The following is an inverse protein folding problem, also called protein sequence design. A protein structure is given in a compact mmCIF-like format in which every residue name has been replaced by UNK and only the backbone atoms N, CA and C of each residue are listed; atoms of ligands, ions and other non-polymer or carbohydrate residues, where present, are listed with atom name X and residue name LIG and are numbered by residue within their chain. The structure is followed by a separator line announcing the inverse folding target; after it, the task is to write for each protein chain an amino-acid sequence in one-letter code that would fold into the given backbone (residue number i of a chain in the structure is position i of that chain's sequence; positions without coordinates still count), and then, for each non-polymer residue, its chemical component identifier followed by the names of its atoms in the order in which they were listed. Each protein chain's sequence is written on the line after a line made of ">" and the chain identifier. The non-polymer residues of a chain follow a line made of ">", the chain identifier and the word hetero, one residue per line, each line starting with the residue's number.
data_IF_273362304839
#
_entry.id   IF_273362304839
#
_cell.length_a   1.000
_cell.length_b   1.000
_cell.length_c   1.000
_cell.angle_alpha   90.00
_cell.angle_beta   90.00
_cell.angle_gamma   90.00
#
_symmetry.space_group_name_H-M   'P 1'
#
loop_
_entity.id
_entity.type
_entity.pdbx_description
1 polymer ?
#
# COMPACT_ATOMS: atom_id res chain seq x y z
N UNK A 1 -11.74 -0.72 -18.07
CA UNK A 1 -12.08 -1.83 -17.08
C UNK A 1 -11.64 -2.86 -17.86
N UNK A 2 -10.37 -3.89 -17.34
CA UNK A 2 -9.49 -4.66 -17.73
C UNK A 2 -9.37 -5.77 -16.58
N UNK A 3 -8.89 -6.92 -16.86
CA UNK A 3 -8.35 -8.01 -16.28
C UNK A 3 -7.23 -8.39 -15.74
N UNK A 4 -7.07 -8.96 -14.52
CA UNK A 4 -5.78 -9.44 -14.04
C UNK A 4 -6.36 -10.95 -14.13
N UNK A 5 -4.93 -11.65 -13.87
CA UNK A 5 -4.83 -13.33 -12.94
C UNK A 5 -4.77 -12.86 -11.88
N UNK A 6 -5.33 -14.05 -11.36
CA UNK A 6 -4.85 -14.11 -9.78
C UNK A 6 -4.59 -15.74 -10.13
N UNK A 7 -3.75 -16.17 -9.15
CA UNK A 7 -3.03 -17.50 -8.85
C UNK A 7 -4.23 -17.81 -7.64
N UNK A 8 -4.76 -18.83 -7.68
CA UNK A 8 -5.01 -19.29 -6.52
C UNK A 8 -4.49 -20.82 -6.02
N UNK A 9 -4.31 -20.68 -5.02
CA UNK A 9 -3.51 -22.17 -3.91
C UNK A 9 -4.53 -23.10 -2.97
N UNK A 10 -3.79 -23.77 -2.55
CA UNK A 10 -5.11 -24.89 -1.69
C UNK A 10 -5.34 -24.55 -0.49
N UNK A 11 -4.56 -23.33 -0.04
CA UNK A 11 -5.22 -22.52 1.08
C UNK A 11 -6.60 -21.88 0.54
N UNK A 12 -7.87 -21.95 1.08
CA UNK A 12 -8.55 -20.94 0.95
C UNK A 12 -8.53 -19.50 1.03
N UNK A 13 -8.76 -18.62 0.61
CA UNK A 13 -8.57 -17.17 0.94
C UNK A 13 -7.21 -16.85 0.78
N UNK A 14 -6.08 -17.61 0.14
CA UNK A 14 -5.12 -17.21 0.11
C UNK A 14 -4.67 -16.68 -1.65
N UNK A 15 -5.17 -16.00 -1.95
CA UNK A 15 -4.62 -15.73 -3.87
C UNK A 15 -4.05 -14.22 -3.97
N UNK A 16 -2.66 -14.53 -4.70
CA UNK A 16 -2.24 -13.48 -5.51
C UNK A 16 -2.12 -13.17 -6.86
N UNK A 17 -1.43 -11.97 -7.33
CA UNK A 17 -1.36 -11.89 -8.66
C UNK A 17 0.01 -12.59 -8.81
N UNK A 18 0.46 -11.99 -7.73
CA UNK A 18 2.22 -12.58 -7.74
C UNK A 18 2.85 -13.34 -6.41
N UNK A 19 2.52 -14.56 -7.17
CA UNK A 19 2.74 -15.55 -6.03
C UNK A 19 4.16 -15.62 -5.68
N UNK A 20 5.04 -15.20 -4.89
CA UNK A 20 6.33 -15.66 -4.13
C UNK A 20 6.73 -17.35 -4.61
N UNK A 21 7.66 -17.69 -3.87
CA UNK A 21 8.26 -18.66 -3.91
C UNK A 21 7.53 -19.62 -3.00
N UNK A 22 7.24 -19.15 -1.50
CA UNK A 22 6.48 -20.23 -1.01
C UNK A 22 4.93 -20.37 -1.64
N UNK A 23 4.05 -19.27 -1.92
CA UNK A 23 3.10 -19.35 -2.47
C UNK A 23 2.92 -19.97 -3.79
N UNK A 24 3.93 -19.97 -4.55
CA UNK A 24 4.31 -20.26 -5.76
C UNK A 24 3.76 -22.05 -5.83
N UNK A 25 4.52 -22.66 -4.87
CA UNK A 25 4.68 -24.24 -4.70
C UNK A 25 3.04 -24.76 -4.30
N UNK A 26 1.92 -23.60 -3.62
CA UNK A 26 0.88 -24.41 -3.36
C UNK A 26 -0.21 -23.79 -4.76
N UNK A 27 0.00 -23.30 -5.61
CA UNK A 27 -0.89 -22.48 -7.05
C UNK A 27 -1.43 -24.17 -7.37
N UNK A 28 -2.60 -23.82 -7.48
CA UNK A 28 -3.74 -24.79 -8.19
C UNK A 28 -4.21 -24.49 -9.18
N UNK A 29 -4.27 -23.08 -9.68
CA UNK A 29 -4.68 -23.15 -10.98
C UNK A 29 -4.74 -21.13 -10.73
N UNK A 30 -5.22 -20.58 -12.04
CA UNK A 30 -5.38 -19.48 -12.61
C UNK A 30 -6.35 -18.86 -12.89
N UNK A 31 -7.21 -18.03 -12.32
CA UNK A 31 -8.48 -17.15 -13.14
C UNK A 31 -8.61 -15.67 -13.72
N UNK A 32 -9.04 -15.54 -14.41
CA UNK A 32 -9.28 -13.89 -14.59
C UNK A 32 -10.24 -13.45 -13.99
N UNK A 33 -9.87 -12.21 -13.30
CA UNK A 33 -10.47 -11.27 -12.63
C UNK A 33 -10.75 -9.68 -13.19
N UNK A 34 -12.16 -9.42 -13.41
CA UNK A 34 -12.37 -8.36 -13.73
C UNK A 34 -12.24 -7.02 -13.18
N UNK A 35 -11.06 -6.17 -13.52
CA UNK A 35 -10.52 -5.35 -12.47
C UNK A 35 -10.89 -3.88 -13.37
N UNK A 36 -10.58 -2.64 -12.54
CA UNK A 36 -10.58 -1.57 -12.69
C UNK A 36 -9.23 -0.68 -11.90
N UNK A 37 -9.02 1.02 -12.67
CA UNK A 37 -8.01 1.31 -11.62
C UNK A 37 -8.87 2.35 -10.87
N UNK A 38 -8.11 2.85 -9.54
CA UNK A 38 -9.04 3.24 -8.41
C UNK A 38 -9.38 4.62 -8.91
N UNK A 39 -8.91 5.58 -10.02
CA UNK A 39 -9.17 6.49 -10.90
C UNK A 39 -10.75 6.33 -11.15
N UNK A 40 -10.76 5.29 -11.94
CA UNK A 40 -11.96 4.58 -12.70
C UNK A 40 -13.40 4.76 -11.79
N UNK A 41 -13.05 3.99 -10.54
CA UNK A 41 -13.61 3.91 -9.14
C UNK A 41 -14.09 5.22 -9.01
N UNK A 42 -13.41 5.90 -8.43
CA UNK A 42 -13.81 7.04 -7.91
C UNK A 42 -14.70 8.36 -8.99
N UNK A 43 -13.42 8.08 -9.99
CA UNK A 43 -14.77 8.56 -11.14
C UNK A 43 -16.26 8.84 -11.12
N UNK A 44 -16.50 7.25 -11.28
CA UNK A 44 -17.93 6.83 -11.23
C UNK A 44 -18.82 6.55 -10.08
N UNK A 45 -18.38 6.74 -8.55
CA UNK A 45 -18.72 6.38 -7.89
C UNK A 45 -18.45 7.54 -6.48
N UNK A 46 -17.45 8.55 -6.56
CA UNK A 46 -17.17 10.01 -5.66
C UNK A 46 -18.47 10.70 -5.94
N UNK A 47 -19.38 11.14 -4.89
CA UNK A 47 -20.11 12.22 -5.04
C UNK A 47 -19.32 13.23 -5.32
N UNK A 48 -19.82 14.45 -5.90
CA UNK A 48 -19.29 15.87 -6.34
C UNK A 48 -18.67 16.38 -5.06
N UNK A 49 -17.54 17.35 -4.90
CA UNK A 49 -17.56 17.72 -3.70
C UNK A 49 -16.89 17.07 -2.26
N UNK A 50 -17.09 15.24 -3.12
CA UNK A 50 -16.28 14.73 -1.56
C UNK A 50 -14.61 14.34 -2.29
N UNK A 51 -14.29 13.88 -0.88
CA UNK A 51 -12.32 13.93 -0.95
C UNK A 51 -12.22 12.44 -0.25
N UNK A 52 -11.20 11.62 -0.93
CA UNK A 52 -10.67 10.56 -0.44
C UNK A 52 -9.68 11.22 0.31
N UNK A 53 -9.42 10.92 1.55
CA UNK A 53 -8.39 11.75 2.90
C UNK A 53 -7.54 10.40 3.26
N UNK A 54 -7.81 9.19 3.12
CA UNK A 54 -7.02 7.88 3.38
C UNK A 54 -7.61 6.86 2.62
N UNK A 55 -6.07 6.35 2.23
CA UNK A 55 -5.90 4.73 1.61
C UNK A 55 -5.23 3.63 2.65
N UNK A 56 -6.02 2.84 2.51
CA UNK A 56 -4.44 1.68 2.40
C UNK A 56 -4.59 1.09 1.29
N UNK A 57 -3.29 0.46 1.11
CA UNK A 57 -3.01 -0.53 0.01
C UNK A 57 -2.09 -1.53 1.04
N UNK A 58 -2.72 -2.94 -0.05
CA UNK A 58 -2.30 -4.06 0.86
C UNK A 58 -2.88 -5.17 -0.10
N UNK A 59 -2.23 -5.56 -0.54
CA UNK A 59 -1.83 -6.20 -2.27
C UNK A 59 -0.89 -7.06 -2.89
N UNK A 60 0.37 -7.55 -1.69
CA UNK A 60 1.06 -8.63 -1.63
C UNK A 60 1.31 -9.02 -2.91
N UNK A 61 2.06 -7.39 -3.06
CA UNK A 61 3.14 -7.26 -4.45
C UNK A 61 2.53 -6.91 -6.18
N UNK A 62 1.60 -6.27 -5.97
CA UNK A 62 0.14 -5.44 -6.89
C UNK A 62 0.49 -3.61 -6.87
N UNK A 63 1.40 -3.35 -5.70
CA UNK A 63 1.22 -2.32 -5.21
C UNK A 63 1.70 -1.24 -6.31
N UNK A 64 2.42 -1.57 -7.18
CA UNK A 64 3.28 -1.20 -8.68
C UNK A 64 1.56 -0.24 -9.28
N UNK A 65 1.08 -1.81 -9.93
CA UNK A 65 -0.50 -1.52 -10.39
C UNK A 65 -1.16 -0.52 -10.14
N UNK A 66 -1.42 -0.79 -8.82
CA UNK A 66 -2.26 -0.46 -8.07
C UNK A 66 -2.05 1.63 -8.13
N UNK A 67 -0.64 1.88 -7.95
CA UNK A 67 -0.14 3.18 -7.81
C UNK A 67 -0.06 3.89 -9.50
N UNK A 68 -0.11 2.86 -10.43
CA UNK A 68 0.01 3.55 -12.05
C UNK A 68 -1.98 3.30 -12.25
N UNK A 69 -2.36 2.78 -11.31
CA UNK A 69 -4.31 3.11 -11.62
C UNK A 69 -4.41 4.11 -10.76
N UNK A 70 -3.99 4.98 -9.90
CA UNK A 70 -4.53 5.89 -8.63
C UNK A 70 -3.70 7.48 -9.25
N UNK A 71 -3.37 7.62 -10.26
CA UNK A 71 -2.73 9.06 -10.43
C UNK A 71 -3.53 10.40 -9.75
N UNK A 72 -4.44 10.40 -10.64
CA UNK A 72 -5.49 11.25 -10.57
C UNK A 72 -6.19 11.11 -8.43
N UNK A 73 -5.98 9.95 -8.21
CA UNK A 73 -6.35 10.27 -6.39
C UNK A 73 -5.05 10.61 -6.00
N UNK A 74 -3.65 10.09 -6.29
CA UNK A 74 -2.45 10.64 -5.71
C UNK A 74 -2.74 12.63 -6.35
N UNK A 75 -3.31 13.53 -7.11
CA UNK A 75 -3.17 14.61 -6.76
C UNK A 75 -3.68 15.30 -6.63
N UNK A 76 -5.20 14.81 -6.96
CA UNK A 76 -6.64 15.67 -6.43
C UNK A 76 -6.75 15.83 -5.46
N UNK A 77 -6.39 14.36 -4.88
CA UNK A 77 -7.34 14.11 -3.20
C UNK A 77 -6.17 14.15 -2.59
N UNK A 78 -4.93 13.86 -2.58
CA UNK A 78 -3.85 13.89 -1.13
C UNK A 78 -3.63 13.26 -0.45
N UNK A 79 -4.52 11.67 -0.68
CA UNK A 79 -4.70 11.32 0.59
C UNK A 79 -3.61 10.93 1.34
N UNK A 80 -3.42 10.86 3.06
CA UNK A 80 -2.93 9.71 3.95
C UNK A 80 -2.54 8.53 3.22
N UNK A 81 -1.73 7.89 2.81
CA UNK A 81 -1.74 6.17 2.72
C UNK A 81 -0.94 5.53 3.79
N UNK A 82 -1.99 4.23 3.74
CA UNK A 82 -1.37 3.10 4.64
C UNK A 82 -0.36 2.28 3.94
N UNK A 83 0.13 1.75 3.66
CA UNK A 83 0.57 0.34 2.82
C UNK A 83 1.80 -0.56 3.16
N UNK A 84 1.53 -1.93 3.11
CA UNK A 84 2.19 -2.85 3.43
C UNK A 84 3.18 -3.43 1.57
N UNK A 85 4.09 -3.69 2.15
CA UNK A 85 4.76 -4.50 0.80
C UNK A 85 5.22 -5.77 1.11
N UNK A 86 4.85 -6.25 0.35
CA UNK A 86 6.00 -7.75 0.27
C UNK A 86 6.62 -8.17 -0.35
N UNK A 87 8.08 -7.73 -0.35
CA UNK A 87 9.22 -7.46 -1.64
C UNK A 87 9.52 -9.56 -2.07
N UNK A 88 9.08 -10.10 -1.60
CA UNK A 88 9.56 -10.88 -2.77
C UNK A 88 8.35 -11.00 -3.70
N UNK A 89 6.86 -11.13 -3.27
CA UNK A 89 5.69 -10.45 -4.69
C UNK A 89 6.06 -9.97 -5.18
N UNK A 90 6.32 -8.63 -4.52
CA UNK A 90 7.05 -7.46 -5.46
C UNK A 90 8.17 -7.70 -7.18
N UNK A 91 9.08 -8.45 -6.72
CA UNK A 91 10.35 -9.59 -7.09
C UNK A 91 9.30 -10.43 -8.18
N UNK A 92 8.29 -10.71 -7.68
CA UNK A 92 7.98 -12.13 -8.80
C UNK A 92 6.84 -11.24 -9.36
N UNK A 93 6.61 -10.25 -9.00
CA UNK A 93 5.31 -9.73 -10.22
C UNK A 93 6.80 -8.93 -11.26
N UNK A 94 7.93 -8.92 -11.12
CA UNK A 94 9.05 -8.00 -12.03
C UNK A 94 9.18 -6.67 -11.28
N UNK A 95 8.48 -6.04 -10.38
CA UNK A 95 8.48 -4.78 -10.26
C UNK A 95 9.96 -3.81 -9.52
N UNK A 96 9.76 -2.77 -9.74
CA UNK A 96 11.37 -1.97 -8.72
C UNK A 96 10.27 -1.01 -7.39
N UNK A 97 10.69 -1.17 -6.57
CA UNK A 97 10.35 -0.26 -5.88
C UNK A 97 11.08 1.32 -5.47
N UNK A 98 12.04 1.41 -6.19
CA UNK A 98 12.92 2.76 -7.15
C UNK A 98 11.65 3.28 -7.71
N UNK A 99 10.77 2.72 -8.46
CA UNK A 99 9.74 3.35 -9.21
C UNK A 99 8.95 3.64 -8.89
N UNK A 100 8.01 2.78 -7.48
CA UNK A 100 7.27 3.06 -6.79
C UNK A 100 7.51 4.67 -5.88
N UNK A 101 8.72 4.34 -5.19
CA UNK A 101 9.41 5.75 -4.40
C UNK A 101 9.62 6.80 -5.62
N UNK A 102 9.85 6.88 -6.73
CA UNK A 102 9.59 7.86 -8.02
C UNK A 102 8.69 8.26 -8.04
N UNK A 103 7.47 7.59 -8.31
CA UNK A 103 6.18 8.28 -8.46
C UNK A 103 5.52 8.88 -7.37
N UNK A 104 5.93 8.21 -6.11
CA UNK A 104 5.39 9.00 -5.10
C UNK A 104 6.30 10.51 -4.70
N UNK A 105 7.13 10.65 -4.99
CA UNK A 105 7.61 11.50 -4.78
C UNK A 105 7.35 12.48 -5.85
N UNK A 106 6.93 12.37 -7.08
CA UNK A 106 6.19 12.78 -8.09
C UNK A 106 5.12 13.36 -7.88
N UNK A 107 4.35 12.81 -7.18
CA UNK A 107 2.96 13.40 -6.58
C UNK A 107 3.12 13.89 -5.27
N UNK A 108 4.28 14.30 -4.92
CA UNK A 108 4.92 14.73 -3.69
C UNK A 108 4.70 14.44 -2.46
N UNK A 109 4.66 12.87 -2.57
CA UNK A 109 4.44 12.08 -1.01
C UNK A 109 6.55 12.16 -0.41
N UNK A 110 6.71 12.84 -0.21
CA UNK A 110 8.02 12.38 -0.03
C UNK A 110 8.06 12.04 1.60
N UNK A 111 7.74 12.09 2.56
CA UNK A 111 7.78 11.73 4.10
C UNK A 111 7.12 10.62 4.03
N UNK A 112 8.21 9.73 4.69
CA UNK A 112 7.63 8.36 4.83
C UNK A 112 7.81 7.96 6.30
N UNK A 113 6.78 6.70 6.75
CA UNK A 113 7.25 6.51 8.44
C UNK A 113 6.79 4.61 8.44
N UNK A 114 7.19 4.42 9.91
CA UNK A 114 7.08 3.16 10.03
C UNK A 114 6.14 3.60 11.13
N UNK A 115 5.02 2.86 11.72
CA UNK A 115 4.44 2.68 12.85
C UNK A 115 5.55 1.89 13.87
N UNK A 116 5.63 2.47 15.29
CA UNK A 116 6.71 1.74 16.05
C UNK A 116 5.94 1.16 17.26
N UNK A 117 5.68 0.44 17.84
CA UNK A 117 5.07 -0.03 19.10
C UNK A 117 5.81 -0.01 20.36
N UNK A 118 6.08 0.34 21.44
CA UNK A 118 6.68 0.78 22.07
C UNK A 118 6.00 0.12 23.61
N UNK A 119 5.78 -0.86 24.07
CA UNK A 119 5.18 -0.88 25.66
C UNK A 119 6.29 -0.87 26.46
N UNK A 120 5.83 -0.08 27.55
CA UNK A 120 6.48 0.32 28.61
C UNK A 120 6.26 -0.32 30.19
N UNK A 121 4.92 -0.68 30.09
CA UNK A 121 4.49 -1.76 30.87
C UNK A 121 3.58 -3.00 30.22
N UNK A 122 3.34 -3.75 31.09
CA UNK A 122 2.39 -4.80 30.49
C UNK A 122 0.80 -4.24 30.36
N UNK A 123 0.73 -4.40 29.03
CA UNK A 123 -0.95 -3.36 28.65
C UNK A 123 -0.46 -2.15 28.69
N UNK A 124 0.61 -1.45 28.71
CA UNK A 124 0.88 0.42 28.38
C UNK A 124 1.57 -0.04 27.69
N UNK A 125 1.52 1.14 26.06
CA UNK A 125 2.37 1.35 25.69
C UNK A 125 2.06 2.42 24.50
N UNK A 126 3.15 2.99 24.02
CA UNK A 126 2.87 3.92 23.16
C UNK A 126 3.21 3.61 21.38
N UNK A 127 2.45 4.24 20.58
CA UNK A 127 2.95 3.98 18.81
C UNK A 127 3.72 5.25 18.86
N UNK A 128 4.55 5.40 18.41
CA UNK A 128 5.48 6.67 17.49
C UNK A 128 5.43 6.10 15.98
N UNK A 129 5.90 7.17 15.16
CA UNK A 129 6.32 7.26 13.86
C UNK A 129 7.94 7.44 13.75
N UNK A 130 8.24 6.30 13.07
CA UNK A 130 9.88 6.78 12.84
C UNK A 130 10.09 6.64 11.29
N UNK A 131 10.93 7.61 10.81
CA UNK A 131 11.11 8.01 9.09
C UNK A 131 11.46 7.15 8.77
N UNK A 132 11.62 6.45 7.70
CA UNK A 132 12.31 5.21 6.64
C UNK A 132 12.56 5.99 5.18
N UNK A 133 13.63 5.06 4.80
CA UNK A 133 13.58 4.85 3.42
C UNK A 133 13.01 3.52 3.15
N UNK A 134 11.83 3.85 2.19
CA UNK A 134 11.45 2.86 1.63
C UNK A 134 12.00 1.52 0.19
N UNK A 135 13.35 2.18 0.44
CA UNK A 135 13.76 1.64 -0.65
C UNK A 135 15.09 0.16 -0.35
N UNK A 136 14.93 0.73 1.43
CA UNK A 136 15.74 -0.42 2.13
C UNK A 136 14.87 -1.58 1.99
N UNK A 137 15.48 -2.64 1.85
CA UNK A 137 15.24 -3.81 0.97
C UNK A 137 15.06 -4.54 2.86
N UNK A 138 13.93 -4.86 3.43
CA UNK A 138 13.62 -5.47 3.99
C UNK A 138 12.54 -6.86 4.30
N UNK A 139 12.70 -7.42 5.51
CA UNK A 139 11.82 -9.05 4.85
C UNK A 139 10.57 -8.59 4.65
N UNK A 140 10.10 -7.92 5.48
CA UNK A 140 8.67 -7.23 4.86
C UNK A 140 8.39 -5.86 5.33
N UNK A 141 7.96 -4.74 4.28
CA UNK A 141 7.36 -3.24 4.67
C UNK A 141 6.16 -3.82 5.28
N UNK A 142 5.45 -3.68 6.52
CA UNK A 142 4.15 -3.35 7.36
C UNK A 142 4.19 -2.02 7.74
N UNK A 143 2.37 -1.74 7.86
CA UNK A 143 2.21 -0.55 8.13
C UNK A 143 2.59 0.84 8.16
N UNK A 144 3.58 0.95 6.79
CA UNK A 144 4.39 2.48 6.14
C UNK A 144 3.25 3.06 5.87
N UNK A 145 3.27 4.34 6.56
CA UNK A 145 2.53 5.96 6.06
C UNK A 145 3.10 6.73 5.48
N UNK A 146 2.53 7.23 4.34
CA UNK A 146 3.26 8.11 3.10
C UNK A 146 2.46 9.76 2.76
N UNK A 147 2.95 10.03 2.86
CA UNK A 147 2.24 11.47 3.88
C UNK A 147 3.14 12.64 2.16
N UNK A 148 2.50 13.77 2.09
CA UNK A 148 2.46 14.69 1.53
C UNK A 148 3.68 15.98 2.64
N UNK A 149 4.60 16.64 2.01
CA UNK A 149 5.62 18.05 2.82
C UNK A 149 4.60 18.82 2.88
N UNK A 150 3.19 19.33 2.56
CA UNK A 150 2.68 20.25 2.45
C UNK A 150 1.38 19.95 4.06
N UNK A 151 1.22 18.38 3.90
CA UNK A 151 0.50 18.00 4.69
C UNK A 151 0.61 17.97 6.31
N UNK A 152 1.00 19.25 6.91
CA UNK A 152 0.85 19.77 8.30
C UNK A 152 -0.11 19.28 9.29
N UNK A 153 -0.90 18.75 8.85
CA UNK A 153 -1.75 17.98 9.45
C UNK A 153 -1.56 16.45 10.44
N UNK A 154 -0.69 15.61 10.38
CA UNK A 154 -0.47 14.86 11.01
C UNK A 154 0.30 15.15 12.36
N UNK A 155 -1.24 15.83 13.10
CA UNK A 155 -0.97 15.55 14.38
C UNK A 155 -1.48 14.41 15.21
N UNK A 156 -0.28 13.58 15.37
CA UNK A 156 -1.05 12.26 15.99
C UNK A 156 -0.84 12.71 17.66
N UNK A 157 -1.80 12.74 18.09
CA UNK A 157 -2.07 13.50 19.64
C UNK A 157 -2.42 11.88 19.99
N UNK A 158 -1.16 11.84 20.74
CA UNK A 158 -1.07 10.36 21.36
C UNK A 158 -1.73 10.85 23.01
N UNK A 159 -3.22 10.12 22.71
CA UNK A 159 -4.23 10.31 24.14
C UNK A 159 -3.77 9.48 25.18
N UNK A 160 -2.94 10.21 26.47
CA UNK A 160 -2.21 9.57 27.47
C UNK A 160 -3.84 9.63 28.32
N UNK A 161 -4.42 8.79 28.58
CA UNK A 161 -5.79 8.33 29.85
C UNK A 161 -4.50 8.33 31.52
#
# INVERSE_FOLDING_TARGET
>A
TGHIDLSLTQTLGNTSSFPNYLAAAEVIGIIKVKSKTLDSILNENLSHGKQITFIKIDAEGAESLIFDGMQDALTQHSPLIAMEINFESLKAGGFDLGAIKHQLIHAGYSNHFELVYKEVVPGVGFTKLRPIDITQERGLLIDTLLTRDDNSRLRIESFFA
#
